data_IF_264181359191
#
_entry.id   IF_264181359191
#
_cell.length_a   1.000
_cell.length_b   1.000
_cell.length_c   1.000
_cell.angle_alpha   90.00
_cell.angle_beta   90.00
_cell.angle_gamma   90.00
#
_symmetry.space_group_name_H-M   'P 1'
#
loop_
_entity.id
_entity.type
_entity.pdbx_description
1 polymer ?
#
# COMPACT_ATOMS: atom_id res chain seq x y z
N UNK A 1 -4.13 -10.16 -5.05
CA UNK A 1 -4.06 -8.84 -6.01
C UNK A 1 -3.74 -7.76 -5.23
N UNK A 2 -2.98 -7.28 -4.67
CA UNK A 2 -2.45 -6.02 -4.23
C UNK A 2 -0.99 -6.55 -4.99
N UNK A 3 -0.50 -7.10 -5.76
CA UNK A 3 0.92 -7.03 -5.63
C UNK A 3 1.33 -6.08 -6.86
N UNK A 4 0.36 -5.12 -7.33
CA UNK A 4 0.45 -4.44 -8.00
C UNK A 4 1.11 -2.85 -7.13
N UNK A 5 0.79 -3.10 -6.19
CA UNK A 5 0.78 -1.87 -5.00
C UNK A 5 2.35 -1.83 -4.85
N UNK A 6 2.95 -3.39 -4.61
CA UNK A 6 4.45 -3.64 -4.19
C UNK A 6 4.78 -3.54 -5.21
N UNK A 7 5.20 -4.11 -6.08
CA UNK A 7 5.74 -3.92 -7.65
C UNK A 7 5.86 -2.99 -8.15
N UNK A 8 4.41 -2.28 -8.17
CA UNK A 8 4.45 -0.80 -8.90
C UNK A 8 5.29 0.33 -8.06
N UNK A 9 5.58 0.24 -6.75
CA UNK A 9 6.06 1.32 -5.87
C UNK A 9 7.76 1.04 -6.37
N UNK A 10 7.46 -0.62 -6.20
CA UNK A 10 9.24 -1.02 -6.36
C UNK A 10 9.93 -0.48 -7.98
N UNK A 11 9.13 -0.63 -8.79
CA UNK A 11 9.18 -0.39 -10.56
C UNK A 11 9.70 1.47 -10.37
N UNK A 12 8.44 2.03 -9.82
CA UNK A 12 8.49 3.59 -9.86
C UNK A 12 10.12 3.80 -8.84
N UNK A 13 10.47 3.20 -7.93
CA UNK A 13 11.41 3.46 -7.69
C UNK A 13 13.00 3.18 -8.24
N UNK A 14 12.98 1.96 -8.94
CA UNK A 14 14.00 1.66 -10.16
C UNK A 14 14.14 2.85 -11.24
N UNK A 15 12.84 3.12 -12.05
CA UNK A 15 12.61 3.60 -12.79
C UNK A 15 12.96 5.11 -12.64
N UNK A 16 12.99 5.92 -11.29
CA UNK A 16 13.84 7.40 -11.18
C UNK A 16 15.11 7.13 -10.86
N UNK A 17 15.64 6.27 -10.68
CA UNK A 17 17.02 6.09 -10.76
C UNK A 17 17.68 5.54 -12.19
N UNK A 18 16.86 5.11 -12.82
CA UNK A 18 17.49 4.79 -14.01
C UNK A 18 18.13 3.58 -13.99
N UNK A 19 17.83 2.31 -13.16
CA UNK A 19 18.17 1.10 -12.74
C UNK A 19 16.94 0.01 -13.06
N UNK A 20 16.43 -0.03 -13.41
CA UNK A 20 15.14 -1.05 -13.96
C UNK A 20 15.76 -2.43 -14.55
N UNK A 21 16.61 -1.94 -15.52
CA UNK A 21 17.60 -3.36 -16.36
C UNK A 21 18.65 -3.71 -15.36
N UNK A 22 19.37 -3.59 -13.93
CA UNK A 22 19.85 -3.84 -13.35
C UNK A 22 19.93 -5.37 -13.03
N UNK A 23 20.92 -6.26 -11.84
CA UNK A 23 20.92 -7.16 -11.52
C UNK A 23 19.51 -6.90 -9.96
N UNK A 24 19.95 -5.84 -9.41
CA UNK A 24 19.40 -5.68 -8.31
C UNK A 24 17.83 -5.03 -8.39
N UNK A 25 17.48 -4.84 -9.68
CA UNK A 25 16.40 -4.69 -9.88
C UNK A 25 15.44 -5.81 -10.38
N UNK A 26 16.34 -7.08 -10.97
CA UNK A 26 15.53 -8.24 -10.56
C UNK A 26 15.49 -9.14 -9.37
N UNK A 27 16.29 -8.75 -8.29
CA UNK A 27 16.34 -9.41 -7.17
C UNK A 27 15.02 -8.52 -6.47
N UNK A 28 15.05 -7.02 -6.34
CA UNK A 28 14.10 -6.64 -5.92
C UNK A 28 12.66 -6.86 -6.08
N UNK A 29 12.39 -6.95 -7.74
CA UNK A 29 11.29 -7.01 -7.65
C UNK A 29 10.62 -8.51 -7.61
N UNK A 30 11.62 -9.68 -7.75
CA UNK A 30 11.56 -10.82 -7.70
C UNK A 30 10.97 -11.10 -5.21
N UNK A 31 11.59 -10.36 -4.74
CA UNK A 31 11.21 -10.29 -3.28
C UNK A 31 9.86 -9.84 -3.23
N UNK A 32 9.63 -8.70 -3.99
CA UNK A 32 8.12 -7.46 -4.02
C UNK A 32 7.10 -8.67 -4.61
N UNK A 33 7.67 -9.65 -5.38
CA UNK A 33 6.30 -10.44 -5.42
C UNK A 33 5.82 -11.50 -4.50
N UNK A 34 5.56 -12.64 -4.73
CA UNK A 34 5.69 -14.03 -4.06
C UNK A 34 6.07 -13.79 -2.72
N UNK A 35 7.19 -13.77 -2.39
CA UNK A 35 7.70 -13.72 -0.80
C UNK A 35 7.59 -12.64 -0.53
N UNK A 36 7.36 -11.48 -0.55
CA UNK A 36 6.87 -10.27 0.49
C UNK A 36 5.43 -10.53 0.56
N UNK A 37 4.98 -10.60 -0.50
CA UNK A 37 3.11 -10.85 -0.26
C UNK A 37 2.46 -12.15 0.09
N UNK A 38 3.23 -13.11 0.33
CA UNK A 38 3.07 -13.87 1.64
C UNK A 38 3.76 -13.55 2.50
N UNK A 39 4.03 -13.10 3.02
CA UNK A 39 4.62 -12.28 4.17
C UNK A 39 3.14 -10.94 4.91
N UNK A 40 2.95 -10.33 3.91
CA UNK A 40 1.52 -9.72 4.15
C UNK A 40 0.53 -10.38 4.17
N UNK A 41 0.34 -11.04 3.19
CA UNK A 41 -1.19 -12.07 3.31
C UNK A 41 -1.25 -13.16 4.08
N UNK A 42 -0.29 -13.63 4.51
CA UNK A 42 -0.04 -14.95 4.47
C UNK A 42 0.32 -14.46 6.17
N UNK A 43 0.72 -13.31 6.89
CA UNK A 43 0.41 -13.22 8.17
C UNK A 43 -0.56 -12.56 8.88
N UNK A 44 -1.70 -11.75 7.56
CA UNK A 44 -2.96 -11.42 8.02
C UNK A 44 -3.64 -12.53 8.02
N UNK A 45 -3.83 -13.62 7.31
CA UNK A 45 -4.83 -15.01 6.92
C UNK A 45 -4.50 -15.88 8.70
N UNK A 46 -3.22 -15.40 9.24
CA UNK A 46 -2.80 -16.87 10.15
C UNK A 46 -3.36 -15.69 11.70
N UNK A 47 -3.47 -14.81 11.59
CA UNK A 47 -3.71 -13.83 12.54
C UNK A 47 -5.80 -13.09 12.29
N UNK A 48 -6.54 -13.82 11.39
CA UNK A 48 -7.77 -13.55 11.04
C UNK A 48 -8.51 -14.53 11.07
N UNK A 49 -8.31 -15.66 11.50
CA UNK A 49 -8.75 -17.03 11.32
C UNK A 49 -9.91 -17.23 11.77
N UNK A 50 -10.37 -16.33 12.92
CA UNK A 50 -11.53 -16.19 13.55
C UNK A 50 -12.19 -15.53 13.05
N UNK A 51 -12.22 -14.13 12.34
CA UNK A 51 -13.08 -13.17 11.96
C UNK A 51 -13.14 -13.78 10.38
N UNK A 52 -11.95 -14.40 9.92
CA UNK A 52 -12.16 -14.95 8.48
C UNK A 52 -13.44 -15.68 8.24
N UNK A 53 -13.15 -16.61 9.26
CA UNK A 53 -14.46 -17.62 9.58
C UNK A 53 -15.98 -17.27 9.33
N UNK A 54 -15.88 -16.33 9.98
CA UNK A 54 -17.60 -15.18 9.85
C UNK A 54 -17.64 -14.30 8.46
N UNK A 55 -16.49 -14.49 7.91
CA UNK A 55 -16.43 -13.43 6.94
C UNK A 55 -17.11 -14.24 5.34
N UNK A 56 -18.34 -13.93 4.90
CA UNK A 56 -18.91 -14.35 3.60
C UNK A 56 -18.07 -14.52 2.10
N UNK A 57 -17.13 -13.28 1.93
CA UNK A 57 -16.17 -13.08 1.22
C UNK A 57 -14.98 -14.18 1.63
N UNK A 58 -14.65 -14.45 1.73
CA UNK A 58 -13.36 -15.51 2.39
C UNK A 58 -13.81 -16.72 1.92
N UNK A 59 -12.81 -17.70 1.75
CA UNK A 59 -13.11 -18.77 1.13
C UNK A 59 -13.57 -18.71 -0.25
N UNK A 60 -13.18 -17.92 -1.24
CA UNK A 60 -13.28 -17.75 -2.77
C UNK A 60 -12.79 -16.31 -3.25
N UNK A 61 -13.24 -15.62 -4.42
CA UNK A 61 -12.42 -14.63 -4.81
C UNK A 61 -11.69 -13.55 -3.92
N UNK A 62 -12.55 -13.52 -2.79
CA UNK A 62 -11.97 -12.49 -1.72
C UNK A 62 -11.03 -12.86 -1.13
N UNK A 63 -10.45 -13.78 -0.97
CA UNK A 63 -9.18 -14.30 -0.02
C UNK A 63 -9.29 -15.79 0.30
N UNK A 64 -8.34 -16.32 0.97
CA UNK A 64 -8.20 -17.86 1.25
C UNK A 64 -9.04 -17.73 2.48
N UNK A 65 -9.27 -19.08 2.61
CA UNK A 65 -10.11 -19.38 4.15
C UNK A 65 -8.35 -20.40 4.82
N UNK A 66 -7.99 -20.16 6.05
CA UNK A 66 -6.95 -20.89 6.20
C UNK A 66 -7.48 -22.26 6.82
N UNK A 67 -6.92 -23.58 7.06
CA UNK A 67 -6.93 -24.51 8.05
C UNK A 67 -5.98 -24.39 8.91
N UNK A 68 -6.31 -24.62 10.33
CA UNK A 68 -5.41 -24.30 11.34
C UNK A 68 -3.81 -25.48 11.23
N UNK A 69 -4.02 -26.61 10.17
CA UNK A 69 -2.97 -27.22 9.92
C UNK A 69 -1.93 -26.70 9.05
N UNK A 70 -2.58 -25.77 8.63
CA UNK A 70 -1.68 -25.16 7.27
C UNK A 70 -0.92 -23.79 7.75
N UNK A 71 -1.03 -23.41 9.17
CA UNK A 71 -0.53 -22.18 10.15
C UNK A 71 1.22 -22.32 10.03
N UNK A 72 1.54 -23.71 9.93
CA UNK A 72 3.37 -23.47 10.12
C UNK A 72 3.61 -23.46 8.96
N UNK A 73 3.30 -24.32 7.70
CA UNK A 73 3.04 -24.00 6.59
C UNK A 73 3.20 -22.93 6.22
N UNK A 74 2.62 -22.09 6.25
CA UNK A 74 2.30 -20.43 5.75
C UNK A 74 3.43 -19.74 6.42
N UNK A 75 3.85 -19.78 7.94
CA UNK A 75 4.81 -19.10 8.98
C UNK A 75 6.62 -19.55 8.32
N UNK A 76 6.44 -21.16 7.70
CA UNK A 76 7.83 -21.44 7.22
C UNK A 76 7.77 -20.95 5.91
N UNK A 77 6.81 -21.06 4.97
CA UNK A 77 6.99 -19.90 4.09
C UNK A 77 7.55 -18.59 4.19
N UNK A 78 6.28 -17.90 5.29
CA UNK A 78 7.09 -16.61 4.92
C UNK A 78 8.61 -16.40 5.28
N UNK A 79 8.96 -17.31 6.27
CA UNK A 79 10.79 -17.05 6.57
C UNK A 79 11.65 -17.50 5.02
N UNK A 80 11.19 -18.83 5.33
CA UNK A 80 11.92 -19.21 4.01
C UNK A 80 12.15 -18.87 2.73
N UNK A 81 11.11 -17.95 2.05
CA UNK A 81 10.85 -17.10 1.05
C UNK A 81 11.22 -15.68 1.16
N UNK A 82 11.52 -15.10 2.26
CA UNK A 82 11.93 -13.76 2.53
C UNK A 82 13.34 -13.63 3.20
N UNK A 83 13.97 -14.42 3.77
CA UNK A 83 14.94 -14.33 4.65
C UNK A 83 16.01 -14.26 3.74
N UNK A 84 16.47 -15.12 2.77
CA UNK A 84 17.68 -14.97 2.00
C UNK A 84 17.91 -13.53 1.39
N UNK A 85 16.30 -13.60 0.76
CA UNK A 85 16.56 -11.83 0.13
C UNK A 85 17.05 -10.55 1.21
N UNK A 86 16.41 -10.90 3.03
CA UNK A 86 16.76 -9.91 3.54
C UNK A 86 18.35 -9.91 3.93
N UNK A 87 18.93 -11.05 3.88
CA UNK A 87 20.04 -11.08 3.96
C UNK A 87 20.98 -11.03 3.03
N UNK A 88 20.52 -10.99 1.42
CA UNK A 88 21.20 -10.71 0.92
C UNK A 88 21.68 -8.77 0.74
N UNK A 89 20.21 -8.39 0.84
CA UNK A 89 19.96 -6.70 1.57
C UNK A 89 20.89 -6.04 2.41
N UNK A 90 21.14 -6.85 3.64
CA UNK A 90 21.22 -6.34 4.87
C UNK A 90 23.34 -6.46 4.35
N UNK A 91 23.37 -7.58 3.40
CA UNK A 91 24.87 -7.54 3.46
C UNK A 91 25.81 -6.45 2.22
N UNK A 92 24.59 -6.23 1.21
CA UNK A 92 24.92 -5.53 -0.27
C UNK A 92 24.46 -4.25 0.07
N UNK A 93 23.39 -3.52 0.79
CA UNK A 93 22.72 -2.19 0.55
C UNK A 93 23.33 -1.25 1.85
N UNK A 94 23.18 -0.07 1.42
CA UNK A 94 23.43 1.04 2.67
C UNK A 94 22.29 0.23 3.81
N UNK A 95 23.00 1.02 5.04
CA UNK A 95 21.83 1.43 6.30
C UNK A 95 21.28 2.12 6.61
N UNK A 96 20.75 3.08 5.48
CA UNK A 96 19.71 3.75 5.44
C UNK A 96 18.95 2.63 4.39
N UNK A 97 18.86 2.32 3.41
CA UNK A 97 18.30 1.55 2.72
C UNK A 97 17.58 0.47 3.36
N UNK A 98 18.38 -0.55 4.15
CA UNK A 98 17.90 -1.37 5.08
C UNK A 98 17.06 -1.05 6.22
N UNK A 99 17.37 0.41 6.65
CA UNK A 99 16.72 0.50 7.76
C UNK A 99 14.53 0.58 6.83
N UNK A 100 14.42 1.44 6.02
CA UNK A 100 13.56 1.29 5.29
C UNK A 100 13.09 -0.03 4.81
N UNK A 101 13.80 -0.64 4.24
CA UNK A 101 13.35 -2.14 4.04
C UNK A 101 12.82 -3.03 5.33
N UNK A 102 13.49 -2.62 6.15
CA UNK A 102 13.16 -3.53 7.73
C UNK A 102 11.87 -2.73 8.01
N UNK A 103 11.83 -1.85 7.97
CA UNK A 103 10.41 -0.71 8.38
C UNK A 103 9.26 -1.50 7.35
N UNK A 104 9.57 -1.43 6.20
CA UNK A 104 8.64 -1.97 5.61
C UNK A 104 7.89 -3.33 5.78
N UNK A 105 8.81 -4.14 5.56
CA UNK A 105 8.58 -5.70 6.34
C UNK A 105 7.92 -6.04 7.67
N UNK A 106 8.58 -4.98 8.63
CA UNK A 106 7.40 -4.88 10.40
C UNK A 106 6.75 -4.48 10.68
N UNK A 107 6.06 -3.30 9.60
CA UNK A 107 5.02 -3.02 9.36
C UNK A 107 4.04 -3.37 9.26
N UNK A 108 4.15 -4.49 7.73
CA UNK A 108 3.11 -5.33 7.43
C UNK A 108 3.33 -7.03 8.10
N UNK A 109 4.42 -7.10 8.78
CA UNK A 109 4.07 -7.88 10.11
C UNK A 109 3.20 -7.63 11.06
N UNK A 110 3.70 -6.26 11.49
CA UNK A 110 2.96 -5.51 13.02
C UNK A 110 1.55 -5.14 12.46
N UNK A 111 1.00 -4.88 11.29
CA UNK A 111 -0.27 -4.81 11.23
C UNK A 111 -1.26 -5.53 11.73
N UNK A 112 -0.38 -7.20 11.49
CA UNK A 112 -2.05 -8.38 11.85
C UNK A 112 -1.64 -8.81 12.99
N UNK A 113 0.15 -8.84 13.13
CA UNK A 113 0.51 -9.43 14.48
C UNK A 113 0.48 -8.89 15.99
N UNK A 114 0.87 -9.76 16.74
CA UNK A 114 0.93 -8.94 18.15
C UNK A 114 2.11 -8.74 18.68
N UNK A 115 2.62 -7.80 19.35
CA UNK A 115 1.83 -7.18 20.21
C UNK A 115 1.57 -6.23 19.88
N UNK A 116 1.89 -5.63 18.37
CA UNK A 116 1.56 -4.46 18.21
C UNK A 116 0.21 -4.03 17.69
N UNK A 117 -0.35 -4.88 16.57
CA UNK A 117 -1.49 -6.03 15.76
C UNK A 117 -2.45 -3.90 15.46
N UNK A 118 -1.20 -3.31 14.51
CA UNK A 118 -1.82 -1.69 13.74
C UNK A 118 -3.42 -1.87 13.60
N UNK A 119 -3.73 -2.56 12.61
CA UNK A 119 -5.50 -3.00 12.16
C UNK A 119 -6.64 -2.44 13.51
N UNK A 120 -6.36 -3.31 14.24
CA UNK A 120 -7.21 -2.98 15.77
C UNK A 120 -7.11 -1.35 16.24
N UNK A 121 -6.13 -0.95 15.84
CA UNK A 121 -6.24 0.51 17.00
C UNK A 121 -6.35 1.78 15.82
N UNK A 122 -6.95 2.57 16.14
CA UNK A 122 -7.56 3.61 15.26
C UNK A 122 -6.30 4.88 15.45
N UNK A 123 -6.33 5.48 14.01
CA UNK A 123 -4.99 6.11 13.47
C UNK A 123 -3.81 5.49 13.07
N UNK A 124 -3.71 4.63 13.93
CA UNK A 124 -2.10 2.96 13.74
C UNK A 124 -2.83 2.52 12.75
N UNK A 125 -3.89 1.78 12.24
CA UNK A 125 -4.29 1.27 10.97
C UNK A 125 -4.25 1.56 9.91
N UNK A 126 -4.72 2.80 9.91
CA UNK A 126 -4.30 4.03 8.82
C UNK A 126 -2.84 4.54 8.63
N UNK A 127 -2.19 4.74 9.38
CA UNK A 127 -0.80 5.29 9.28
C UNK A 127 -0.20 4.21 9.15
N UNK A 128 -0.20 3.37 9.25
CA UNK A 128 0.87 1.71 9.17
C UNK A 128 0.94 1.68 7.62
N UNK A 129 -0.39 1.91 7.08
CA UNK A 129 -0.14 1.91 5.36
C UNK A 129 0.37 2.99 4.33
N UNK A 130 0.94 3.74 5.07
CA UNK A 130 1.80 4.63 4.66
C UNK A 130 3.36 4.13 3.76
N UNK A 131 3.47 2.60 4.33
CA UNK A 131 4.23 1.92 4.31
C UNK A 131 4.06 1.49 2.70
N UNK A 132 2.97 1.58 2.01
CA UNK A 132 3.34 1.09 0.80
C UNK A 132 4.23 2.28 -0.31
N UNK A 133 4.45 3.18 0.48
CA UNK A 133 5.59 4.60 -0.12
C UNK A 133 6.58 3.91 -0.44
N UNK A 134 7.34 3.20 1.16
CA UNK A 134 8.40 3.09 1.20
C UNK A 134 9.86 2.27 0.20
N UNK A 135 9.16 1.59 -0.99
CA UNK A 135 9.77 1.38 -1.44
C UNK A 135 10.10 2.32 -2.23
N UNK A 136 9.78 3.74 -2.56
CA UNK A 136 10.09 4.86 -2.96
C UNK A 136 11.42 5.21 -2.41
N UNK A 137 11.62 4.78 -1.37
CA UNK A 137 12.51 5.34 -0.25
C UNK A 137 13.96 4.59 -0.32
N UNK A 138 13.68 2.93 0.03
CA UNK A 138 14.18 2.01 0.10
C UNK A 138 15.22 1.36 -1.62
N UNK A 139 14.67 1.74 -2.66
CA UNK A 139 14.74 1.00 -3.46
C UNK A 139 16.15 2.47 -4.14
N UNK A 140 16.02 3.97 -4.42
CA UNK A 140 17.29 4.53 -4.37
C UNK A 140 18.14 4.34 -3.17
N UNK A 141 17.88 4.79 -1.97
CA UNK A 141 18.95 4.51 -1.15
C UNK A 141 19.66 3.17 -1.72
N UNK A 142 19.18 2.06 -1.61
CA UNK A 142 20.22 0.56 -1.71
C UNK A 142 21.15 0.62 -3.19
N UNK A 143 20.62 1.57 -4.38
CA UNK A 143 21.25 1.72 -5.70
C UNK A 143 22.26 3.28 -5.56
N UNK A 144 22.54 3.49 -4.04
CA UNK A 144 23.32 4.93 -4.09
C UNK A 144 22.48 6.33 -4.37
N UNK A 145 21.42 6.23 -4.58
CA UNK A 145 20.54 7.71 -5.07
C UNK A 145 19.89 7.75 -4.08
N UNK A 146 19.67 9.20 -3.78
CA UNK A 146 18.68 10.04 -3.24
C UNK A 146 17.72 9.86 -3.41
N UNK A 147 17.02 9.55 -2.84
CA UNK A 147 14.95 9.30 -2.77
C UNK A 147 14.64 11.05 -3.37
N UNK A 148 13.50 10.92 -3.96
CA UNK A 148 12.59 11.87 -4.40
C UNK A 148 11.49 12.09 -3.32
N UNK A 149 11.97 12.54 -1.74
CA UNK A 149 11.43 12.62 -0.73
C UNK A 149 10.30 12.84 -0.84
N UNK A 150 9.60 13.88 -1.26
CA UNK A 150 8.02 14.64 -1.39
C UNK A 150 7.45 13.66 -2.82
N UNK A 151 7.67 13.37 -3.31
CA UNK A 151 6.92 11.87 -4.15
C UNK A 151 6.65 10.80 -2.71
N UNK A 152 7.74 10.58 -1.81
CA UNK A 152 7.73 9.18 -0.45
C UNK A 152 6.48 9.62 -0.04
N UNK A 153 6.11 11.29 0.78
CA UNK A 153 5.67 11.48 1.72
C UNK A 153 4.16 11.98 0.91
N UNK A 154 4.13 12.09 0.02
CA UNK A 154 2.80 12.70 -0.74
C UNK A 154 2.09 10.69 -0.97
N UNK A 155 2.99 10.05 -1.71
CA UNK A 155 2.39 8.74 -1.56
C UNK A 155 1.74 7.87 0.19
N UNK A 156 2.69 8.33 1.03
CA UNK A 156 2.47 8.34 2.30
C UNK A 156 1.07 8.11 2.94
N UNK A 157 0.95 9.71 2.22
CA UNK A 157 -0.25 10.33 2.45
C UNK A 157 -1.82 10.33 2.14
N UNK A 158 -1.43 9.79 0.50
CA UNK A 158 -2.12 9.03 -0.47
C UNK A 158 -2.79 7.53 0.19
N UNK A 159 -1.96 6.87 0.61
CA UNK A 159 -2.30 5.50 0.83
C UNK A 159 -2.81 5.66 2.26
N UNK A 160 -2.01 6.02 3.34
CA UNK A 160 -3.13 6.09 4.58
C UNK A 160 -4.38 6.93 4.77
N UNK A 161 -4.84 7.95 3.46
CA UNK A 161 -6.30 8.16 3.18
C UNK A 161 -7.21 7.10 2.45
N UNK A 162 -5.98 6.71 1.86
CA UNK A 162 -7.11 5.43 1.04
C UNK A 162 -7.50 4.35 1.60
N UNK A 163 -6.86 3.88 2.60
CA UNK A 163 -6.61 2.86 3.69
C UNK A 163 -8.12 2.82 4.28
N UNK A 164 -8.09 4.38 5.28
CA UNK A 164 -9.56 4.74 5.50
C UNK A 164 -10.50 4.91 5.01
N UNK A 165 -10.27 5.28 3.86
CA UNK A 165 -11.71 5.62 2.99
C UNK A 165 -12.38 4.05 2.63
N UNK A 166 -11.65 3.09 1.97
CA UNK A 166 -11.78 1.56 1.69
C UNK A 166 -12.06 0.98 3.16
N UNK A 167 -11.93 1.19 4.23
CA UNK A 167 -12.36 0.75 5.15
C UNK A 167 -13.60 1.32 5.84
N UNK A 168 -14.18 1.97 5.27
CA UNK A 168 -15.75 2.73 5.24
C UNK A 168 -16.72 1.92 5.26
N UNK A 169 -16.36 0.75 4.14
CA UNK A 169 -17.69 0.03 4.24
C UNK A 169 -17.24 -1.14 4.86
N UNK A 170 -16.51 -1.27 5.68
CA UNK A 170 -16.38 -2.32 6.71
C UNK A 170 -17.09 -2.05 7.65
N UNK A 171 -17.10 -0.95 8.34
CA UNK A 171 -17.72 -0.60 9.56
C UNK A 171 -18.81 -0.71 10.21
N UNK A 172 -19.40 -1.76 9.94
CA UNK A 172 -20.74 -2.85 10.47
C UNK A 172 -19.69 -3.83 10.97
N UNK A 173 -18.76 -4.48 9.78
CA UNK A 173 -18.50 -5.36 9.92
C UNK A 173 -17.18 -5.66 10.98
N UNK A 174 -16.29 -4.61 11.38
CA UNK A 174 -15.03 -4.31 11.71
C UNK A 174 -16.01 -4.16 12.90
N UNK A 175 -16.82 -3.41 13.65
CA UNK A 175 -17.28 -2.84 14.38
C UNK A 175 -18.15 -4.57 15.26
N UNK A 176 -18.61 -5.45 14.18
CA UNK A 176 -19.16 -6.41 15.31
C UNK A 176 -18.46 -7.70 15.69
N UNK A 177 -16.86 -7.91 15.14
CA UNK A 177 -16.25 -8.36 15.69
C UNK A 177 -15.18 -7.14 16.62
N UNK A 178 -15.60 -6.48 17.08
CA UNK A 178 -14.88 -5.49 17.81
C UNK A 178 -13.34 -5.11 17.34
N UNK A 179 -13.09 -4.87 16.04
CA UNK A 179 -11.81 -4.17 15.47
C UNK A 179 -12.04 -3.06 15.10
N UNK A 180 -11.52 -2.17 16.21
CA UNK A 180 -11.48 -0.70 16.08
C UNK A 180 -10.13 -0.36 15.34
N UNK A 181 -10.71 0.25 14.03
CA UNK A 181 -10.20 0.40 12.73
C UNK A 181 -10.47 2.48 13.70
N UNK A 182 -9.69 2.96 12.27
CA UNK A 182 -9.97 4.51 12.21
C UNK A 182 -11.33 4.84 11.68
N UNK A 183 -11.88 4.20 10.77
CA UNK A 183 -13.33 3.96 10.25
C UNK A 183 -13.95 3.47 11.36
N UNK A 184 -14.23 2.46 11.89
CA UNK A 184 -15.01 2.45 13.46
C UNK A 184 -14.88 3.54 14.45
N UNK A 185 -13.49 4.07 14.55
CA UNK A 185 -13.60 5.13 15.78
C UNK A 185 -13.87 6.31 15.27
N UNK A 186 -13.83 6.92 14.22
CA UNK A 186 -14.41 8.03 13.35
C UNK A 186 -16.01 8.12 13.35
N UNK A 187 -15.88 7.39 12.26
CA UNK A 187 -17.57 6.79 11.36
C UNK A 187 -17.26 7.66 10.14
N UNK A 188 -18.32 7.06 9.15
CA UNK A 188 -18.44 7.75 8.11
C UNK A 188 -17.87 9.36 7.83
N UNK A 189 -18.78 10.21 8.43
CA UNK A 189 -18.58 11.31 8.07
C UNK A 189 -17.71 11.94 8.36
N UNK A 190 -17.06 11.64 9.80
CA UNK A 190 -15.11 12.00 10.61
C UNK A 190 -14.02 11.47 9.47
N UNK A 191 -14.47 9.83 8.96
CA UNK A 191 -13.60 9.35 7.99
C UNK A 191 -13.68 10.11 6.64
N UNK A 192 -14.81 10.75 6.33
CA UNK A 192 -14.27 11.36 4.79
C UNK A 192 -14.03 12.91 5.21
N UNK A 193 -13.53 13.40 6.49
CA UNK A 193 -12.95 14.13 6.95
C UNK A 193 -11.59 14.23 6.73
N UNK A 194 -10.84 12.96 7.82
CA UNK A 194 -9.94 12.36 7.54
C UNK A 194 -8.80 11.85 6.07
N UNK A 195 -9.70 11.93 5.68
CA UNK A 195 -9.83 11.02 4.12
C UNK A 195 -9.09 12.42 3.02
N UNK A 196 -9.88 13.28 3.28
CA UNK A 196 -9.83 14.55 2.09
C UNK A 196 -8.44 15.50 2.82
N UNK A 197 -8.52 16.00 4.37
CA UNK A 197 -7.27 15.99 4.99
C UNK A 197 -6.23 15.64 4.32
N UNK A 198 -5.66 14.51 4.17
CA UNK A 198 -4.98 13.51 3.72
C UNK A 198 -4.67 13.64 2.28
N UNK A 199 -5.80 13.22 1.65
CA UNK A 199 -5.47 13.64 -0.03
C UNK A 199 -5.54 15.29 -0.83
N UNK A 200 -5.65 15.62 -0.09
CA UNK A 200 -5.28 17.16 0.34
C UNK A 200 -4.17 16.97 -0.03
N UNK A 201 -3.54 17.27 1.28
CA UNK A 201 -1.75 16.85 1.33
C UNK A 201 -1.33 16.43 0.46
N UNK A 202 -1.68 14.63 -0.15
CA UNK A 202 -0.97 14.20 -0.88
C UNK A 202 -0.87 15.12 -2.56
N UNK A 203 -2.62 15.51 -2.26
CA UNK A 203 -2.35 16.27 -4.22
C UNK A 203 -1.28 17.43 -4.33
N UNK A 204 -1.31 18.23 -3.15
CA UNK A 204 -0.24 18.99 -2.91
C UNK A 204 0.85 18.92 -3.14
N UNK A 205 1.43 17.94 -2.73
CA UNK A 205 2.92 16.94 -2.66
C UNK A 205 2.78 16.75 -3.99
N UNK A 206 2.24 15.93 -5.22
CA UNK A 206 2.12 15.38 -5.91
C UNK A 206 2.33 17.04 -7.09
N UNK A 207 1.38 17.76 -6.52
CA UNK A 207 1.58 18.83 -7.92
C UNK A 207 3.04 19.89 -7.59
N UNK A 208 3.74 19.58 -6.26
CA UNK A 208 5.34 19.95 -6.35
C UNK A 208 6.42 19.02 -7.63
N UNK A 209 5.79 17.87 -7.31
CA UNK A 209 6.42 16.66 -8.33
C UNK A 209 6.47 16.97 -9.57
N UNK A 210 4.88 16.82 -10.12
CA UNK A 210 4.56 16.93 -11.07
C UNK A 210 2.80 17.28 -10.95
N UNK A 211 2.84 18.40 -11.52
CA UNK A 211 1.93 19.40 -11.43
C UNK A 211 0.01 18.69 -12.04
N UNK A 212 0.56 17.67 -13.29
CA UNK A 212 -0.84 17.31 -13.74
C UNK A 212 -1.37 16.09 -12.77
N UNK A 213 -0.54 14.91 -12.14
CA UNK A 213 -0.16 14.31 -11.15
C UNK A 213 -1.05 14.51 -10.19
N UNK A 214 -0.69 15.65 -9.52
CA UNK A 214 -1.56 16.44 -8.53
C UNK A 214 -2.63 16.98 -8.76
N UNK A 215 -3.14 17.30 -10.17
CA UNK A 215 -4.73 17.89 -10.35
C UNK A 215 -4.94 16.46 -10.47
N UNK A 216 -4.66 15.28 -11.56
CA UNK A 216 -5.62 14.46 -11.46
C UNK A 216 -5.71 13.33 -10.49
N UNK A 217 -4.76 13.48 -9.33
CA UNK A 217 -5.29 13.04 -7.77
C UNK A 217 -6.31 13.68 -6.90
N UNK A 218 -6.40 14.59 -7.16
CA UNK A 218 -7.09 16.13 -6.49
C UNK A 218 -8.69 15.46 -7.06
N UNK A 219 -8.77 15.83 -8.46
CA UNK A 219 -10.19 15.52 -8.91
C UNK A 219 -10.99 13.95 -8.54
N UNK A 220 -9.67 12.89 -8.60
CA UNK A 220 -10.04 11.42 -8.68
C UNK A 220 -10.46 11.62 -6.84
N UNK A 221 -9.61 11.97 -6.09
CA UNK A 221 -9.70 11.63 -4.10
C UNK A 221 -11.47 12.83 -3.55
N UNK A 222 -11.42 14.03 -4.86
CA UNK A 222 -12.95 14.73 -4.79
C UNK A 222 -13.96 13.89 -4.95
N UNK A 223 -13.61 13.49 -6.27
CA UNK A 223 -14.82 12.61 -6.62
C UNK A 223 -15.10 11.63 -6.07
N UNK A 224 -14.05 10.48 -5.41
CA UNK A 224 -14.66 9.80 -4.63
C UNK A 224 -15.71 9.71 -2.85
N UNK A 225 -14.50 11.18 -2.54
CA UNK A 225 -15.30 11.50 -2.06
C UNK A 225 -16.78 12.20 -1.57
N UNK A 226 -16.76 12.95 -2.43
CA UNK A 226 -18.45 12.76 -2.91
C UNK A 226 -19.36 12.15 -3.36
N UNK A 227 -18.80 10.72 -3.82
CA UNK A 227 -19.60 9.28 -3.98
C UNK A 227 -20.41 8.99 -2.55
N UNK A 228 -19.39 8.66 -1.48
CA UNK A 228 -19.61 8.29 -0.32
C UNK A 228 -20.56 9.51 0.63
N UNK A 229 -19.98 10.84 0.16
CA UNK A 229 -20.91 11.56 0.92
C UNK A 229 -22.36 12.44 0.64
N UNK A 230 -22.48 11.78 -0.83
CA UNK A 230 -24.34 12.08 -1.43
C UNK A 230 -24.93 10.93 -0.36
N UNK A 231 -24.28 9.43 0.06
CA UNK A 231 -24.97 8.38 0.88
C UNK A 231 -23.81 7.45 1.04
N UNK A 232 -23.87 7.92 2.30
CA UNK A 232 -23.12 7.47 3.67
C UNK A 232 -23.25 5.88 4.52
N UNK A 233 -24.70 5.23 3.96
CA UNK A 233 -24.70 4.10 3.80
C UNK A 233 -23.46 2.97 3.72
N UNK A 234 -23.62 1.94 3.83
CA UNK A 234 -22.56 0.59 4.10
C UNK A 234 -22.90 0.14 2.42
N UNK A 235 -24.02 -0.05 2.14
CA UNK A 235 -24.25 -0.53 0.63
C UNK A 235 -23.97 0.59 -0.72
N UNK A 236 -23.63 2.02 -0.32
CA UNK A 236 -23.11 2.62 -1.51
C UNK A 236 -21.95 2.71 -0.93
N UNK A 237 -21.41 2.38 -0.25
CA UNK A 237 -19.33 2.26 0.37
C UNK A 237 -19.10 1.23 -0.30
N UNK A 238 -19.66 -0.26 -0.36
CA UNK A 238 -19.77 -1.32 -0.85
C UNK A 238 -19.84 -1.10 -2.58
N UNK A 239 -20.65 -0.27 -2.92
CA UNK A 239 -20.79 -0.25 -4.51
C UNK A 239 -19.80 0.51 -5.07
N UNK A 240 -19.49 1.58 -4.66
CA UNK A 240 -18.21 2.94 -4.91
C UNK A 240 -16.87 2.26 -4.64
N UNK A 241 -16.59 1.51 -4.18
CA UNK A 241 -15.49 0.63 -3.24
C UNK A 241 -14.50 0.37 -4.69
N UNK A 242 -15.66 -0.59 -5.74
CA UNK A 242 -14.64 -0.38 -6.98
C UNK A 242 -13.79 0.59 -7.88
N UNK A 243 -14.37 1.61 -7.39
CA UNK A 243 -13.57 3.01 -8.38
C UNK A 243 -12.69 3.16 -7.49
N UNK A 244 -12.75 3.04 -5.89
CA UNK A 244 -11.67 3.04 -4.78
C UNK A 244 -10.35 2.20 -5.74
N UNK A 245 -10.62 1.16 -5.79
CA UNK A 245 -9.23 0.22 -6.24
C UNK A 245 -8.75 0.41 -7.67
N UNK A 246 -9.60 1.18 -8.48
CA UNK A 246 -9.40 1.56 -9.96
C UNK A 246 -8.43 3.26 -9.73
N UNK A 247 -8.46 3.75 -8.24
CA UNK A 247 -7.70 5.14 -8.17
C UNK A 247 -6.24 4.79 -8.50
N UNK A 248 -5.37 3.79 -7.61
CA UNK A 248 -3.91 3.36 -8.15
C UNK A 248 -3.38 3.39 -9.63
N UNK A 249 -4.41 2.59 -9.90
CA UNK A 249 -4.45 2.13 -11.69
C UNK A 249 -4.14 3.52 -12.86
N UNK A 250 -5.30 4.59 -12.15
CA UNK A 250 -5.63 5.39 -13.31
C UNK A 250 -4.63 6.67 -12.83
N UNK A 251 -4.29 6.84 -11.63
CA UNK A 251 -3.38 7.74 -11.47
C UNK A 251 -1.88 7.64 -11.59
N UNK A 252 -1.39 6.32 -11.35
CA UNK A 252 -0.27 5.60 -11.42
C UNK A 252 0.03 4.95 -13.25
N UNK A 253 -0.96 5.07 -13.89
CA UNK A 253 -0.99 5.10 -15.50
C UNK A 253 -0.58 6.37 -15.98
N UNK A 254 -1.07 7.39 -15.59
CA UNK A 254 -0.96 8.67 -15.99
C UNK A 254 0.82 9.11 -15.51
N UNK A 255 0.97 9.07 -14.44
CA UNK A 255 2.45 9.10 -14.08
C UNK A 255 3.15 8.16 -14.99
N UNK A 256 2.96 6.63 -15.77
CA UNK A 256 3.54 6.31 -16.14
C UNK A 256 3.85 6.61 -17.90
N UNK A 257 2.85 7.17 -18.34
CA UNK A 257 2.41 7.83 -19.49
C UNK A 257 3.46 9.06 -19.28
N UNK A 258 3.65 10.00 -18.44
CA UNK A 258 4.36 11.01 -18.54
C UNK A 258 5.78 10.63 -18.40
N UNK A 259 6.06 9.82 -17.89
CA UNK A 259 7.82 9.41 -17.61
C UNK A 259 7.91 8.52 -18.64
N UNK A 260 7.83 7.70 -19.47
CA UNK A 260 7.73 7.38 -20.84
C UNK A 260 7.80 8.20 -21.54
N UNK A 261 6.91 9.41 -22.04
CA UNK A 261 6.85 10.70 -23.49
C UNK A 261 8.00 11.02 -22.70
N UNK A 262 8.74 11.48 -21.37
CA UNK A 262 9.40 12.05 -21.07
C UNK A 262 10.99 11.81 -21.40
N UNK A 263 11.28 10.39 -21.43
CA UNK A 263 12.32 9.54 -21.67
C UNK A 263 11.70 9.35 -23.39
N UNK A 264 10.93 9.01 -24.04
CA UNK A 264 11.02 9.17 -25.68
C UNK A 264 11.42 10.68 -25.88
N UNK A 265 10.81 11.31 -25.87
CA UNK A 265 11.46 12.70 -26.17
C UNK A 265 12.73 13.41 -25.88
N UNK A 266 13.12 12.64 -24.46
CA UNK A 266 14.42 13.02 -24.21
C UNK A 266 15.85 12.10 -25.56
N UNK A 267 15.12 10.71 -26.18
CA UNK A 267 15.78 10.34 -26.91
C UNK A 267 15.64 11.05 -28.61
N UNK A 268 14.88 12.15 -28.88
CA UNK A 268 14.64 12.70 -29.84
C UNK A 268 14.99 14.26 -29.90
N UNK A 269 15.44 14.74 -28.97
CA UNK A 269 15.59 16.07 -28.77
C UNK A 269 17.62 16.21 -28.54
N UNK A 270 18.11 16.67 -29.40
CA UNK A 270 19.96 16.31 -29.07
C UNK A 270 19.91 17.02 -27.96
#
# INVERSE_FOLDING_TARGET
>A
MLWINTIGTTMMGLWLTGTLWSWDAIWMLLWVTLPFNLLIYGINDIFDQETDNINIRKGGYGGAKIDPKEVPWIAWGVVALNLPFLIYFGLNYSLAANAWMWAYSLTFLFYSAPPLRFKGRPYLDSISNADYAFPLAFVPLALGHEPLWLAVFALMAWSLAKHTYDAIQDIEEDAFVEIKTTAVHLGAKKSLLWVGFWWIVSSVMFAFVNMPLGIANALYAGWLIWLISRDQSPANAKRVYKYSVAFPYVVGTMAGVQLVSALVLKQFLP
#
